data_IF_098031224711
#
_entry.id   IF_098031224711
#
_cell.length_a   1.000
_cell.length_b   1.000
_cell.length_c   1.000
_cell.angle_alpha   90.00
_cell.angle_beta   90.00
_cell.angle_gamma   90.00
#
_symmetry.space_group_name_H-M   'P 1'
#
loop_
_entity.id
_entity.type
_entity.pdbx_description
1 polymer ?
#
# COMPACT_ATOMS: atom_id res chain seq x y z
N UNK A 1 0.10 -5.40 -33.06
CA UNK A 1 1.03 -5.07 -31.69
C UNK A 1 0.03 -4.83 -31.18
N UNK A 2 -0.61 -5.78 -30.38
CA UNK A 2 -1.65 -6.19 -28.79
C UNK A 2 -0.74 -5.90 -27.89
N UNK A 3 -1.33 -4.51 -27.34
CA UNK A 3 -0.43 -4.29 -26.11
C UNK A 3 -1.71 -4.65 -25.04
N UNK A 4 -1.17 -5.73 -24.38
CA UNK A 4 -1.78 -5.96 -23.33
C UNK A 4 -1.96 -4.89 -22.29
N UNK A 5 -2.97 -4.47 -21.82
CA UNK A 5 -3.48 -3.50 -20.82
C UNK A 5 -2.41 -3.79 -19.11
N UNK A 6 -2.62 -2.92 -18.54
CA UNK A 6 -1.78 -2.88 -16.98
C UNK A 6 -3.25 -3.89 -16.28
N UNK A 7 -3.29 -5.05 -16.67
CA UNK A 7 -3.99 -5.63 -16.70
C UNK A 7 -4.69 -6.57 -15.01
N UNK A 8 -3.60 -7.18 -14.43
CA UNK A 8 -3.71 -8.15 -13.35
C UNK A 8 -2.15 -8.03 -12.56
N UNK A 9 -1.05 -7.96 -13.14
CA UNK A 9 0.03 -8.03 -12.81
C UNK A 9 0.33 -6.77 -11.36
N UNK A 10 0.10 -5.91 -12.32
CA UNK A 10 -0.02 -4.08 -10.96
C UNK A 10 -1.06 -4.49 -10.09
N UNK A 11 -2.17 -4.95 -10.26
CA UNK A 11 -3.04 -5.45 -8.92
C UNK A 11 -2.45 -6.39 -7.75
N UNK A 12 -1.91 -7.65 -8.49
CA UNK A 12 -1.19 -8.71 -7.88
C UNK A 12 -0.22 -7.71 -6.86
N UNK A 13 1.24 -6.88 -7.40
CA UNK A 13 1.89 -6.07 -6.85
C UNK A 13 1.46 -5.12 -5.81
N UNK A 14 0.70 -4.49 -5.98
CA UNK A 14 -0.21 -3.53 -4.93
C UNK A 14 -0.83 -4.07 -4.12
N UNK A 15 -1.67 -5.81 -4.31
CA UNK A 15 -1.91 -6.25 -2.48
C UNK A 15 -0.81 -6.34 -2.14
N UNK A 16 0.34 -7.15 -3.08
CA UNK A 16 1.61 -7.65 -2.07
C UNK A 16 2.41 -6.68 -1.51
N UNK A 17 2.69 -5.15 -1.90
CA UNK A 17 2.97 -4.09 -1.25
C UNK A 17 2.14 -3.69 0.04
N UNK A 18 0.98 -3.50 -0.27
CA UNK A 18 0.00 -3.71 0.62
C UNK A 18 -0.28 -3.95 2.21
N UNK A 19 0.43 -5.35 1.56
CA UNK A 19 -0.04 -6.63 2.74
C UNK A 19 1.62 -5.92 3.43
N UNK A 20 2.57 -6.29 2.99
CA UNK A 20 3.83 -5.94 3.38
C UNK A 20 3.95 -5.23 4.40
N UNK A 21 3.49 -3.62 3.76
CA UNK A 21 3.27 -2.52 4.86
C UNK A 21 3.35 -2.84 5.77
N UNK A 22 1.69 -2.96 5.69
CA UNK A 22 0.63 -3.39 7.02
C UNK A 22 1.16 -4.65 7.56
N UNK A 23 1.54 -5.44 7.35
CA UNK A 23 2.62 -6.92 8.14
C UNK A 23 3.71 -6.14 9.03
N UNK A 24 4.51 -4.92 8.66
CA UNK A 24 5.78 -4.57 9.13
C UNK A 24 5.03 -3.39 10.56
N UNK A 25 4.01 -2.81 9.87
CA UNK A 25 3.71 -1.58 11.03
C UNK A 25 3.43 -2.33 11.85
N UNK A 26 2.35 -3.56 12.14
CA UNK A 26 1.36 -4.50 12.62
C UNK A 26 3.03 -5.19 13.90
N UNK A 27 3.95 -5.64 13.46
CA UNK A 27 5.08 -6.65 13.81
C UNK A 27 6.08 -5.35 14.25
N UNK A 28 6.02 -4.26 13.75
CA UNK A 28 7.17 -3.18 15.01
C UNK A 28 5.68 -2.49 15.98
N UNK A 29 4.92 -2.73 16.48
CA UNK A 29 3.90 -2.40 17.04
C UNK A 29 3.77 -0.50 16.42
N UNK A 30 3.85 0.36 15.63
CA UNK A 30 3.45 1.01 15.01
C UNK A 30 2.41 1.77 14.50
N UNK A 31 1.99 2.54 14.80
CA UNK A 31 0.87 3.46 14.35
C UNK A 31 1.28 3.91 13.28
N UNK A 32 -0.44 3.61 12.10
CA UNK A 32 0.32 4.78 10.40
C UNK A 32 0.84 5.83 10.47
N UNK A 33 0.64 6.80 11.70
CA UNK A 33 1.85 7.87 11.55
C UNK A 33 2.95 7.96 11.54
N UNK A 34 3.72 6.62 12.75
CA UNK A 34 4.78 6.53 12.79
C UNK A 34 5.24 6.08 11.53
N UNK A 35 4.73 5.25 11.06
CA UNK A 35 5.32 4.17 9.78
C UNK A 35 5.68 5.66 8.62
N UNK A 36 4.61 6.60 8.79
CA UNK A 36 4.14 7.38 7.26
C UNK A 36 5.07 8.45 7.54
N UNK A 37 6.26 8.21 9.18
CA UNK A 37 7.23 9.23 9.47
C UNK A 37 8.42 8.82 8.76
N UNK A 38 8.64 7.49 9.20
CA UNK A 38 10.09 6.65 8.91
C UNK A 38 9.94 7.19 7.46
N UNK A 39 8.75 6.35 6.53
CA UNK A 39 8.79 6.26 5.27
C UNK A 39 8.94 7.71 4.61
N UNK A 40 8.81 8.52 5.17
CA UNK A 40 8.77 10.71 4.52
C UNK A 40 7.24 10.30 3.94
N UNK A 41 6.33 9.95 3.87
CA UNK A 41 5.03 9.77 3.57
C UNK A 41 4.32 11.04 4.28
N UNK A 42 2.42 11.14 3.58
CA UNK A 42 1.95 11.89 4.82
C UNK A 42 1.18 10.49 5.36
N UNK A 43 0.73 10.37 6.74
CA UNK A 43 -0.61 9.52 6.95
C UNK A 43 -1.42 9.15 6.08
N UNK A 44 -1.86 10.28 5.80
CA UNK A 44 -3.47 9.51 4.79
C UNK A 44 -2.71 9.10 3.33
N UNK A 45 -2.03 9.48 2.68
CA UNK A 45 -0.87 8.48 1.58
C UNK A 45 -0.72 7.26 2.14
N UNK A 46 0.54 6.79 2.77
CA UNK A 46 0.14 5.69 4.07
C UNK A 46 -1.27 5.05 4.10
N UNK A 47 -2.35 5.32 4.61
CA UNK A 47 -3.63 4.78 4.57
C UNK A 47 -4.47 4.41 3.56
N UNK A 48 -4.17 4.74 2.51
CA UNK A 48 -4.90 4.88 1.12
C UNK A 48 -4.07 3.98 0.49
N UNK A 49 -2.44 3.79 0.61
CA UNK A 49 -1.45 2.61 0.12
C UNK A 49 -1.98 1.39 1.06
N UNK A 50 -2.37 1.06 2.26
CA UNK A 50 -3.12 0.04 3.17
C UNK A 50 -4.28 -0.42 2.68
N UNK A 51 -5.56 0.22 2.33
CA UNK A 51 -6.67 0.22 2.70
C UNK A 51 -7.33 0.52 1.23
N UNK A 52 -6.51 0.64 -0.11
CA UNK A 52 -6.64 0.75 -1.43
C UNK A 52 -7.99 1.68 -1.98
N UNK A 53 -8.24 1.71 -3.04
CA UNK A 53 -9.10 2.48 -3.70
C UNK A 53 -10.20 1.88 -3.14
N UNK A 54 -10.77 2.29 -2.50
CA UNK A 54 -12.51 1.37 -2.03
C UNK A 54 -12.96 2.38 -2.96
N UNK A 55 -13.34 1.66 -4.12
CA UNK A 55 -14.23 1.89 -4.85
C UNK A 55 -16.01 1.78 -4.16
N UNK A 56 -16.44 3.64 -3.66
CA UNK A 56 -17.46 3.50 -2.81
C UNK A 56 -18.04 3.41 -4.34
#
# INVERSE_FOLDING_TARGET
MKHEGPGVEDGQLDSLVRTRIRALRVAQGWSLEELAGRANLSQSSLSRIENGRRRL
#
